data_IF_216351528107
#
_entry.id   IF_216351528107
#
_cell.length_a   1.000
_cell.length_b   1.000
_cell.length_c   1.000
_cell.angle_alpha   90.00
_cell.angle_beta   90.00
_cell.angle_gamma   90.00
#
_symmetry.space_group_name_H-M   'P 1'
#
loop_
_entity.id
_entity.type
_entity.pdbx_description
1 polymer ?
#
# COMPACT_ATOMS: atom_id res chain seq x y z
N UNK A 1 -19.55 16.85 -1.87
CA UNK A 1 -19.54 15.45 -2.07
C UNK A 1 -17.95 14.78 -1.71
N UNK A 2 -17.87 13.41 -0.89
CA UNK A 2 -16.09 13.35 -1.19
C UNK A 2 -16.11 12.21 -2.38
N UNK A 3 -15.06 12.51 -2.75
CA UNK A 3 -14.52 12.00 -3.78
C UNK A 3 -12.43 11.82 -3.81
N UNK A 4 -12.58 10.62 -4.41
CA UNK A 4 -11.35 9.81 -4.43
C UNK A 4 -11.31 9.01 -5.53
N UNK A 5 -9.76 9.24 -6.10
CA UNK A 5 -9.58 8.71 -7.16
C UNK A 5 -8.06 8.08 -7.75
N UNK A 6 -7.94 7.44 -8.14
CA UNK A 6 -6.48 7.10 -8.88
C UNK A 6 -6.36 7.25 -9.67
N UNK A 7 -5.53 7.65 -10.58
CA UNK A 7 -5.23 8.44 -12.29
C UNK A 7 -3.94 7.62 -12.72
N UNK A 8 -3.83 6.73 -14.04
CA UNK A 8 -2.49 6.37 -14.31
C UNK A 8 -2.26 7.51 -15.42
N UNK A 9 -1.06 7.43 -16.16
CA UNK A 9 -0.18 8.10 -16.83
C UNK A 9 -0.61 9.42 -17.14
N UNK A 10 -0.64 10.60 -15.76
CA UNK A 10 -0.62 11.98 -15.32
C UNK A 10 0.47 12.32 -16.34
N UNK A 11 0.62 13.68 -17.13
CA UNK A 11 0.85 14.52 -17.92
C UNK A 11 0.85 13.96 -19.57
N UNK A 12 0.24 13.98 -19.50
CA UNK A 12 -0.64 13.46 -20.87
C UNK A 12 -1.43 14.44 -21.49
N UNK A 13 -1.75 14.67 -22.74
CA UNK A 13 -2.30 15.93 -23.38
C UNK A 13 -3.62 15.26 -23.32
N UNK A 14 -4.50 15.77 -22.54
CA UNK A 14 -6.24 15.18 -22.24
C UNK A 14 -6.12 14.64 -21.05
N UNK A 15 -5.43 14.07 -20.37
CA UNK A 15 -5.58 13.84 -18.66
C UNK A 15 -6.16 14.77 -17.94
N UNK A 16 -7.22 14.60 -16.62
CA UNK A 16 -7.94 15.69 -15.83
C UNK A 16 -7.19 15.65 -14.93
N UNK A 17 -6.44 14.79 -14.26
CA UNK A 17 -5.61 14.96 -13.27
C UNK A 17 -5.14 16.06 -12.56
N UNK A 18 -4.69 17.01 -13.28
CA UNK A 18 -4.07 18.16 -12.82
C UNK A 18 -5.23 19.01 -12.38
N UNK A 19 -6.26 19.01 -13.18
CA UNK A 19 -7.73 20.32 -13.02
C UNK A 19 -8.45 19.41 -11.75
N UNK A 20 -8.45 18.23 -11.47
CA UNK A 20 -8.63 17.42 -10.30
C UNK A 20 -8.42 18.08 -9.00
N UNK A 21 -6.98 17.87 -8.95
CA UNK A 21 -6.03 17.90 -8.02
C UNK A 21 -6.15 19.15 -7.42
N UNK A 22 -6.21 20.05 -8.69
CA UNK A 22 -6.02 21.67 -8.16
C UNK A 22 -7.06 22.10 -7.41
N UNK A 23 -8.45 21.61 -7.90
CA UNK A 23 -9.84 22.21 -7.35
C UNK A 23 -10.15 21.05 -6.11
N UNK A 24 -9.12 20.57 -5.65
CA UNK A 24 -9.22 20.02 -4.26
C UNK A 24 -9.80 18.49 -3.95
N UNK A 25 -9.86 17.64 -5.17
CA UNK A 25 -10.28 16.54 -5.48
C UNK A 25 -8.96 15.57 -4.91
N UNK A 26 -9.40 14.82 -4.39
CA UNK A 26 -8.59 13.73 -3.32
C UNK A 26 -8.33 12.68 -4.43
N UNK A 27 -7.39 13.19 -5.62
CA UNK A 27 -6.82 11.94 -6.57
C UNK A 27 -5.50 12.10 -6.45
N UNK A 28 -4.93 10.73 -6.71
CA UNK A 28 -3.46 10.35 -6.59
C UNK A 28 -3.29 9.78 -8.11
N UNK A 29 -1.98 9.99 -8.42
CA UNK A 29 -1.30 8.90 -9.15
C UNK A 29 -0.75 7.95 -9.04
N UNK A 30 -1.05 7.06 -10.07
CA UNK A 30 -0.70 5.58 -9.47
C UNK A 30 0.84 5.49 -10.16
N UNK A 31 1.48 5.44 -9.28
CA UNK A 31 3.17 5.01 -9.74
C UNK A 31 3.27 3.38 -8.83
N UNK A 32 4.33 2.65 -10.18
CA UNK A 32 4.93 1.58 -9.47
C UNK A 32 5.99 1.35 -8.31
N UNK A 33 6.22 1.03 -6.78
CA UNK A 33 7.13 0.83 -5.86
C UNK A 33 8.34 1.36 -6.36
N UNK A 34 8.88 0.46 -7.39
CA UNK A 34 9.97 0.85 -8.33
C UNK A 34 10.48 1.88 -9.44
N UNK A 35 8.85 2.60 -9.39
CA UNK A 35 9.21 3.77 -10.53
C UNK A 35 8.90 3.12 -11.39
N UNK A 36 9.14 2.10 -11.75
CA UNK A 36 9.06 1.38 -13.06
C UNK A 36 7.82 2.26 -13.35
N UNK A 37 7.91 2.11 -15.17
CA UNK A 37 6.36 2.98 -15.88
C UNK A 37 6.78 2.15 -17.45
N UNK A 38 5.13 2.16 -17.90
CA UNK A 38 4.71 1.61 -18.99
C UNK A 38 6.27 2.06 -20.02
N UNK A 39 6.89 1.34 -21.45
CA UNK A 39 6.39 -0.02 -21.17
C UNK A 39 7.00 -0.85 -20.86
N UNK A 40 8.08 -0.90 -19.44
CA UNK A 40 8.95 -1.82 -18.76
C UNK A 40 7.77 -2.01 -17.47
N UNK A 41 7.37 -0.93 -16.83
CA UNK A 41 6.26 -1.42 -15.45
C UNK A 41 4.87 -1.75 -15.72
N UNK A 42 4.37 -1.94 -14.88
CA UNK A 42 2.81 -2.67 -14.38
C UNK A 42 2.20 -1.00 -14.75
N UNK A 43 0.86 -1.44 -15.19
CA UNK A 43 -0.11 -0.07 -15.25
C UNK A 43 -1.35 -0.15 -14.60
N UNK A 44 -2.00 0.82 -14.31
CA UNK A 44 -3.43 0.29 -13.64
C UNK A 44 -4.61 0.60 -14.85
N UNK A 45 -4.79 -0.85 -15.40
CA UNK A 45 -5.45 -0.72 -16.17
C UNK A 45 -7.40 -0.50 -16.35
N UNK A 46 -7.23 -0.14 -14.60
CA UNK A 46 -9.20 -0.38 -14.08
C UNK A 46 -9.84 0.72 -14.89
N UNK A 47 -11.08 0.53 -15.17
CA UNK A 47 -11.93 1.38 -15.70
C UNK A 47 -13.24 1.10 -14.61
N UNK A 48 -13.45 2.03 -13.48
CA UNK A 48 -14.68 1.33 -12.53
C UNK A 48 -14.77 2.81 -12.14
N UNK A 49 -15.86 3.08 -11.50
CA UNK A 49 -16.04 3.76 -10.14
C UNK A 49 -16.99 3.09 -9.36
N UNK A 50 -16.97 3.70 -7.99
CA UNK A 50 -17.86 3.14 -7.23
C UNK A 50 -18.78 4.62 -6.66
N UNK A 51 -20.07 4.33 -6.33
CA UNK A 51 -20.88 5.67 -6.26
C UNK A 51 -21.54 5.14 -5.29
N UNK A 52 -21.84 6.52 -4.02
CA UNK A 52 -22.92 6.11 -2.72
C UNK A 52 -22.21 4.78 -1.94
N UNK A 53 -20.86 4.24 -2.13
CA UNK A 53 -20.79 2.93 -1.48
C UNK A 53 -21.01 2.89 0.02
N UNK A 54 -21.27 1.99 1.06
CA UNK A 54 -21.78 1.56 2.16
C UNK A 54 -22.81 2.15 2.09
N UNK A 55 -24.16 2.92 1.05
CA UNK A 55 -25.44 2.40 1.24
C UNK A 55 -26.15 1.23 0.46
N UNK A 56 -27.06 1.37 0.54
CA UNK A 56 -28.30 0.31 0.04
C UNK A 56 -27.88 0.37 -1.44
N UNK A 57 -28.05 1.80 -2.01
CA UNK A 57 -28.18 2.28 -3.76
C UNK A 57 -26.89 2.52 -3.79
N UNK A 58 -25.59 1.42 -3.33
CA UNK A 58 -24.45 1.69 -4.22
C UNK A 58 -24.62 1.24 -5.52
N UNK A 59 -23.94 1.97 -6.74
CA UNK A 59 -23.55 1.55 -7.78
C UNK A 59 -22.63 1.53 -8.42
N UNK A 60 -22.22 0.03 -8.93
CA UNK A 60 -20.43 0.17 -9.81
C UNK A 60 -20.87 0.33 -10.71
N UNK A 61 -20.13 1.49 -11.33
CA UNK A 61 -19.97 1.82 -13.09
C UNK A 61 -18.12 1.26 -13.25
N UNK A 62 -18.71 0.17 -14.42
CA UNK A 62 -17.08 -0.58 -14.78
C UNK A 62 -17.69 -1.08 -16.42
N UNK A 63 -16.26 -1.46 -16.99
CA UNK A 63 -16.01 -2.06 -18.22
C UNK A 63 -14.92 -2.09 -19.04
N UNK A 64 -14.95 -2.23 -20.46
CA UNK A 64 -13.69 -1.63 -21.35
C UNK A 64 -13.45 -0.68 -21.28
N UNK A 65 -14.48 0.60 -21.08
CA UNK A 65 -14.66 2.07 -21.01
C UNK A 65 -13.95 3.00 -20.50
N UNK A 66 -12.62 3.69 -21.49
CA UNK A 66 -11.86 4.95 -20.89
C UNK A 66 -12.80 5.84 -20.22
N UNK A 67 -12.69 6.82 -19.33
CA UNK A 67 -13.05 8.32 -19.69
C UNK A 67 -12.67 9.24 -20.30
N UNK A 68 -12.70 8.86 -22.16
CA UNK A 68 -12.18 9.08 -22.88
C UNK A 68 -12.82 9.80 -24.18
N UNK A 69 -12.83 10.81 -24.91
CA UNK A 69 -13.42 11.07 -25.81
C UNK A 69 -13.72 10.39 -26.58
N UNK A 70 -12.73 9.67 -26.73
CA UNK A 70 -12.50 8.64 -28.23
C UNK A 70 -13.06 7.24 -27.88
N UNK A 71 -13.31 6.94 -27.09
CA UNK A 71 -14.74 5.41 -26.28
C UNK A 71 -15.14 5.82 -26.46
N UNK A 72 -16.35 7.14 -26.51
CA UNK A 72 -17.72 7.57 -26.82
C UNK A 72 -17.52 7.38 -28.31
N UNK A 73 -16.90 8.23 -29.51
CA UNK A 73 -17.07 8.22 -30.57
C UNK A 73 -16.56 7.32 -31.70
N UNK A 74 -15.28 6.87 -31.18
CA UNK A 74 -14.28 6.08 -31.85
C UNK A 74 -14.27 4.15 -31.89
N UNK A 75 -14.09 3.89 -30.66
CA UNK A 75 -13.43 2.75 -29.74
C UNK A 75 -15.45 1.81 -29.44
N UNK A 76 -14.85 0.71 -30.24
CA UNK A 76 -15.76 -0.41 -29.60
C UNK A 76 -15.70 -1.01 -28.14
N UNK A 77 -16.54 0.03 -27.17
CA UNK A 77 -16.11 -0.11 -26.02
C UNK A 77 -17.77 -0.52 -25.32
N UNK A 78 -16.93 -1.06 -23.75
CA UNK A 78 -18.51 -1.51 -23.17
C UNK A 78 -18.40 -0.60 -22.03
N UNK A 79 -19.52 -0.40 -21.26
CA UNK A 79 -20.46 -0.27 -20.13
C UNK A 79 -20.98 -0.59 -19.25
N UNK A 80 -20.99 -1.09 -17.88
CA UNK A 80 -21.69 -1.60 -17.21
C UNK A 80 -21.92 -1.26 -16.10
N UNK A 81 -23.57 -1.25 -15.92
CA UNK A 81 -23.80 -0.17 -14.83
C UNK A 81 -24.58 -1.24 -13.75
N UNK A 82 -23.97 -1.48 -12.20
CA UNK A 82 -24.65 -2.59 -11.57
C UNK A 82 -24.97 -1.68 -10.57
N UNK A 83 -26.10 -2.55 -10.06
CA UNK A 83 -27.08 -1.63 -8.89
C UNK A 83 -26.76 -2.99 -7.74
N UNK A 84 -25.76 -3.33 -7.54
CA UNK A 84 -25.81 -4.10 -6.15
C UNK A 84 -24.30 -3.97 -5.19
N UNK A 85 -24.74 -3.68 -4.06
CA UNK A 85 -24.16 -3.77 -3.11
C UNK A 85 -22.74 -4.33 -2.30
N UNK A 86 -23.16 -5.66 -2.91
CA UNK A 86 -22.28 -7.09 -2.92
C UNK A 86 -21.00 -6.95 -3.69
N UNK A 87 -21.54 -6.44 -4.95
CA UNK A 87 -20.61 -6.39 -5.83
C UNK A 87 -19.96 -5.24 -5.92
N UNK A 88 -20.46 -3.61 -5.39
CA UNK A 88 -19.63 -2.76 -5.70
C UNK A 88 -18.94 -2.89 -4.22
N UNK A 89 -18.77 -3.31 -3.13
CA UNK A 89 -18.21 -3.23 -1.98
C UNK A 89 -17.20 -4.21 -2.33
N UNK A 90 -17.24 -4.79 -3.54
CA UNK A 90 -15.84 -5.75 -3.74
C UNK A 90 -14.56 -4.70 -4.40
N UNK A 91 -15.12 -3.91 -5.42
CA UNK A 91 -14.39 -3.18 -6.11
C UNK A 91 -13.89 -1.45 -5.11
N UNK A 92 -14.58 -1.76 -4.31
CA UNK A 92 -14.46 -0.59 -3.23
C UNK A 92 -13.62 -0.99 -2.48
N UNK A 93 -13.31 -2.11 -2.22
CA UNK A 93 -12.15 -3.01 -1.23
C UNK A 93 -10.74 -3.28 -1.84
N UNK A 94 -11.03 -3.53 -3.19
CA UNK A 94 -9.92 -3.16 -3.93
C UNK A 94 -9.04 -1.61 -4.23
N UNK A 95 -9.97 -0.75 -4.89
CA UNK A 95 -9.78 0.34 -4.52
C UNK A 95 -8.90 0.95 -3.41
N UNK A 96 -9.49 0.60 -2.01
CA UNK A 96 -9.46 1.14 -1.01
C UNK A 96 -8.11 0.49 -0.50
N UNK A 97 -7.31 -0.26 -1.06
CA UNK A 97 -6.30 -0.98 -1.23
C UNK A 97 -5.17 -0.83 -1.92
N UNK A 98 -5.88 -0.15 -3.14
CA UNK A 98 -4.79 0.76 -3.79
C UNK A 98 -4.42 1.78 -3.89
N UNK A 99 -5.38 2.28 -3.39
CA UNK A 99 -5.39 3.89 -2.43
C UNK A 99 -4.70 4.19 -1.89
N UNK A 100 -4.95 3.11 -0.53
CA UNK A 100 -3.73 2.98 0.55
C UNK A 100 -2.60 2.64 0.21
N UNK A 101 -1.87 1.93 -0.56
CA UNK A 101 -0.30 1.31 -1.20
C UNK A 101 0.17 2.66 -1.59
N UNK A 102 -0.77 3.80 -3.04
CA UNK A 102 -0.22 4.75 -3.65
C UNK A 102 0.12 5.80 -2.11
N UNK A 103 -0.75 5.98 -1.10
CA UNK A 103 -0.76 7.03 -0.32
C UNK A 103 0.39 6.30 0.29
N UNK A 104 1.00 5.43 0.73
CA UNK A 104 1.83 4.54 2.02
C UNK A 104 3.27 4.97 0.92
N UNK A 105 3.27 4.84 -0.79
CA UNK A 105 4.79 5.43 -1.53
C UNK A 105 4.58 6.98 -1.47
N UNK A 106 3.61 7.75 -1.69
CA UNK A 106 3.94 9.42 -1.50
C UNK A 106 4.19 9.95 -0.04
N UNK A 107 3.56 8.99 0.98
CA UNK A 107 4.15 9.32 2.55
C UNK A 107 5.38 8.86 2.65
N UNK A 108 6.32 8.05 1.68
CA UNK A 108 7.76 7.58 1.75
C UNK A 108 8.71 8.45 0.79
N UNK A 109 8.25 9.09 0.41
CA UNK A 109 8.99 10.50 -0.28
C UNK A 109 9.22 11.78 0.74
N UNK A 110 8.21 11.28 1.77
CA UNK A 110 8.81 12.65 2.97
C UNK A 110 9.43 12.17 4.05
N UNK A 111 8.74 10.98 4.49
CA UNK A 111 9.57 9.59 5.93
C UNK A 111 10.22 9.04 5.36
N UNK A 112 11.68 8.97 5.66
CA UNK A 112 12.24 7.55 5.55
C UNK A 112 11.55 7.14 6.53
N UNK A 113 10.97 5.98 6.06
CA UNK A 113 10.06 4.98 6.55
C UNK A 113 10.97 4.30 7.11
N UNK A 114 11.38 4.17 8.21
CA UNK A 114 12.24 3.17 8.67
C UNK A 114 12.01 1.94 9.02
N UNK A 115 11.97 1.11 7.39
CA UNK A 115 11.76 -0.25 7.47
C UNK A 115 12.29 -1.33 8.30
N UNK A 116 12.40 -1.47 9.29
CA UNK A 116 12.80 -2.72 10.16
C UNK A 116 12.48 -4.25 9.25
N UNK A 117 13.64 -4.68 8.74
CA UNK A 117 13.79 -6.03 8.10
C UNK A 117 14.53 -6.89 8.86
N UNK A 118 14.21 -7.89 8.73
CA UNK A 118 14.20 -8.79 9.89
C UNK A 118 14.55 -9.69 9.19
N UNK A 119 15.71 -10.46 9.14
CA UNK A 119 16.42 -11.70 8.25
C UNK A 119 16.96 -12.82 9.06
N UNK A 120 17.52 -14.29 8.32
CA UNK A 120 16.45 -14.65 7.77
C UNK A 120 14.75 -14.88 8.29
N UNK A 121 13.78 -15.15 7.77
CA UNK A 121 12.71 -15.20 8.03
C UNK A 121 11.39 -16.13 7.28
N UNK A 122 11.32 -17.57 7.59
CA UNK A 122 11.47 -17.83 9.01
C UNK A 122 13.03 -17.80 9.41
N UNK A 123 13.40 -17.72 10.71
CA UNK A 123 14.42 -18.17 11.34
C UNK A 123 14.39 -19.52 12.33
N UNK A 124 15.81 -19.72 12.42
CA UNK A 124 16.04 -20.89 13.64
C UNK A 124 16.23 -19.86 14.69
N UNK A 125 17.70 -19.97 14.68
CA UNK A 125 18.63 -19.59 16.02
C UNK A 125 19.48 -18.04 16.17
N UNK A 126 19.69 -17.49 14.77
CA UNK A 126 19.81 -16.22 14.89
C UNK A 126 18.92 -15.55 13.83
N UNK A 127 18.76 -14.07 13.96
CA UNK A 127 18.24 -13.16 12.54
C UNK A 127 18.94 -11.96 13.24
N UNK A 128 19.11 -11.19 11.75
CA UNK A 128 20.05 -10.05 11.34
C UNK A 128 18.69 -8.80 11.45
N UNK A 129 19.16 -7.88 12.09
CA UNK A 129 17.85 -7.02 12.20
C UNK A 129 18.49 -5.41 11.32
N UNK A 130 18.13 -5.19 10.31
CA UNK A 130 19.21 -3.99 9.94
C UNK A 130 17.71 -2.92 10.11
N UNK A 131 18.69 -1.39 10.36
CA UNK A 131 18.35 -0.52 11.01
C UNK A 131 19.06 0.50 10.64
N UNK A 132 18.09 1.56 10.02
CA UNK A 132 18.49 3.03 9.17
C UNK A 132 19.59 3.89 10.60
N UNK A 133 18.62 3.70 11.82
CA UNK A 133 19.34 4.72 12.92
C UNK A 133 19.48 3.74 14.23
N UNK A 134 20.35 4.51 15.02
CA UNK A 134 20.41 3.60 16.34
C UNK A 134 19.49 3.66 17.03
N UNK A 135 19.04 2.73 17.66
CA UNK A 135 17.64 2.67 18.65
C UNK A 135 17.56 1.22 19.42
N UNK A 136 16.69 0.90 20.08
CA UNK A 136 16.20 -0.11 20.83
C UNK A 136 15.09 -1.24 20.20
N UNK A 137 15.78 -2.65 20.21
CA UNK A 137 14.78 -3.57 19.68
C UNK A 137 14.15 -4.41 20.87
N UNK A 138 12.77 -4.89 20.33
CA UNK A 138 12.17 -6.14 21.12
C UNK A 138 11.13 -6.66 20.73
N UNK A 139 11.78 -8.28 20.86
CA UNK A 139 10.45 -9.54 19.98
C UNK A 139 9.42 -9.47 21.50
N UNK A 140 8.02 -9.90 20.79
CA UNK A 140 7.21 -10.30 21.50
C UNK A 140 6.81 -11.49 21.16
N UNK A 141 6.21 -12.64 21.91
CA UNK A 141 5.22 -13.26 21.37
C UNK A 141 3.71 -12.86 21.42
N UNK A 142 2.89 -14.10 20.94
CA UNK A 142 1.29 -13.69 20.22
C UNK A 142 0.47 -12.81 21.53
N UNK A 143 1.07 -13.65 22.82
CA UNK A 143 0.47 -13.14 24.16
C UNK A 143 0.98 -11.59 24.10
N UNK A 144 1.78 -10.89 24.13
CA UNK A 144 2.53 -9.66 23.90
C UNK A 144 3.34 -9.58 24.97
N UNK A 145 4.38 -11.14 25.90
CA UNK A 145 5.15 -11.18 26.71
C UNK A 145 6.45 -10.91 25.51
N UNK A 146 7.25 -9.49 26.50
CA UNK A 146 8.25 -9.97 25.93
C UNK A 146 9.80 -11.00 25.77
N UNK A 147 9.63 -11.28 25.10
CA UNK A 147 11.18 -12.58 24.87
C UNK A 147 12.30 -11.95 24.97
N UNK A 148 12.82 -10.92 23.98
CA UNK A 148 14.21 -10.54 23.55
C UNK A 148 14.49 -9.24 23.78
N UNK A 149 15.13 -8.50 24.19
CA UNK A 149 15.54 -6.71 23.78
C UNK A 149 17.26 -6.16 23.51
N UNK A 150 17.53 -5.56 23.71
CA UNK A 150 18.68 -4.90 23.08
C UNK A 150 18.76 -3.55 22.26
N UNK A 151 19.82 -3.39 22.39
CA UNK A 151 20.00 -2.29 21.25
C UNK A 151 20.91 -2.55 19.84
N UNK A 152 20.18 -1.43 19.39
CA UNK A 152 20.90 -1.55 17.63
C UNK A 152 21.99 -0.66 17.02
N UNK A 153 22.42 -1.24 16.53
CA UNK A 153 23.34 0.35 15.69
C UNK A 153 22.84 0.54 14.15
N UNK A 154 22.98 1.56 13.59
CA UNK A 154 22.94 1.86 12.04
C UNK A 154 23.26 0.23 11.47
N UNK A 155 22.96 0.35 10.36
CA UNK A 155 23.69 -0.94 9.49
C UNK A 155 22.45 -2.40 10.02
N UNK A 156 23.45 -3.87 9.20
CA UNK A 156 23.04 -4.87 10.32
C UNK A 156 23.80 -5.24 11.49
N UNK A 157 22.26 -5.71 12.31
CA UNK A 157 22.69 -5.80 13.58
C UNK A 157 22.40 -7.61 13.65
N UNK A 158 23.37 -8.45 13.97
CA UNK A 158 22.89 -9.94 14.35
C UNK A 158 22.71 -10.30 15.62
N UNK A 159 21.33 -11.05 15.75
CA UNK A 159 21.07 -11.32 16.74
C UNK A 159 21.19 -12.65 17.12
N UNK A 160 21.32 -13.53 18.47
CA UNK A 160 20.75 -14.55 18.38
C UNK A 160 20.12 -14.95 19.40
N UNK A 161 18.63 -15.61 18.79
CA UNK A 161 17.39 -16.12 19.23
C UNK A 161 17.17 -17.27 20.06
N UNK A 162 16.59 -17.58 20.96
CA UNK A 162 16.98 -18.83 21.65
C UNK A 162 15.10 -18.83 21.72
N UNK A 163 14.02 -19.09 21.05
CA UNK A 163 12.69 -18.82 20.58
C UNK A 163 12.14 -20.30 19.83
N UNK A 164 11.02 -20.11 21.31
CA UNK A 164 10.02 -21.68 20.41
C UNK A 164 9.93 -21.57 19.07
N UNK A 165 9.69 -22.34 18.41
CA UNK A 165 9.00 -22.56 17.21
C UNK A 165 7.97 -21.94 17.16
N UNK A 166 7.49 -20.74 16.37
CA UNK A 166 6.14 -19.82 16.55
C UNK A 166 5.94 -18.36 15.63
N UNK A 167 5.37 -17.60 15.78
CA UNK A 167 5.04 -16.16 15.46
C UNK A 167 4.98 -15.21 16.57
N UNK A 168 6.27 -14.55 16.25
CA UNK A 168 6.60 -13.17 16.96
C UNK A 168 6.71 -11.72 16.43
N UNK A 169 6.41 -10.85 16.97
CA UNK A 169 6.36 -9.57 16.57
C UNK A 169 7.79 -8.87 17.35
N UNK A 170 8.50 -7.98 16.35
CA UNK A 170 9.54 -7.44 16.32
C UNK A 170 9.93 -6.10 16.32
N UNK A 171 9.59 -5.24 17.25
CA UNK A 171 9.50 -3.82 17.46
C UNK A 171 11.02 -3.46 17.56
N UNK A 172 11.32 -1.98 17.07
CA UNK A 172 12.48 -1.41 17.31
C UNK A 172 11.84 -0.05 17.23
N UNK A 173 12.38 0.68 18.14
CA UNK A 173 12.15 1.70 19.30
C UNK A 173 13.78 3.02 18.36
N UNK A 174 13.65 4.26 17.93
CA UNK A 174 14.32 4.97 17.18
C UNK A 174 14.32 6.60 17.52
N UNK A 175 14.25 7.26 18.74
CA UNK A 175 14.47 8.31 19.28
C UNK A 175 12.87 8.27 19.55
N UNK A 176 11.46 9.20 18.75
CA UNK A 176 10.20 8.65 19.02
C UNK A 176 9.36 8.23 17.87
N UNK A 177 10.24 7.28 16.72
CA UNK A 177 9.57 6.25 15.83
C UNK A 177 9.83 5.43 16.54
N UNK A 178 8.66 4.69 16.12
CA UNK A 178 8.01 3.05 16.87
C UNK A 178 8.27 2.07 15.25
N UNK A 179 8.77 1.09 14.58
CA UNK A 179 8.62 0.63 13.66
C UNK A 179 8.12 -1.11 14.16
N UNK A 180 7.62 -2.15 13.25
CA UNK A 180 7.18 -3.53 13.72
C UNK A 180 7.15 -4.20 12.68
N UNK A 181 7.98 -5.58 12.67
CA UNK A 181 7.65 -6.46 11.43
C UNK A 181 7.60 -8.12 12.10
N UNK A 182 6.60 -9.06 11.71
CA UNK A 182 6.53 -10.43 12.18
C UNK A 182 8.11 -10.59 11.77
N UNK A 183 8.15 -11.83 12.77
CA UNK A 183 9.24 -13.00 13.15
C UNK A 183 9.00 -14.27 13.14
N UNK A 184 9.22 -15.19 12.42
CA UNK A 184 8.46 -16.21 11.65
C UNK A 184 9.73 -17.54 12.39
N UNK A 185 9.67 -18.37 13.59
CA UNK A 185 10.37 -18.90 13.80
C UNK A 185 10.43 -20.58 13.75
N UNK A 186 11.41 -21.60 13.39
CA UNK A 186 11.02 -22.99 12.85
C UNK A 186 12.10 -23.64 12.82
#
# INVERSE_FOLDING_TARGET
IDVRGIVDYTDYSGDEYSYLHDNGVNVLEYENADGSQWPIGATLHHKYAVIDQNTDNAILVTGSHNWSASAESRNDENTLIIHDRNIANLYYQEFSKRFAELLALNSTNDIKQNTLKVYPNPAKNSISIVSDNKGQYRIYNMQGQLQYDGNLNEGVNRVNVNLLNGLYIVEMLSGNETSRTKLIIE
#
